data_IF_096099754550
#
_entry.id   IF_096099754550
#
_cell.length_a   1.000
_cell.length_b   1.000
_cell.length_c   1.000
_cell.angle_alpha   90.00
_cell.angle_beta   90.00
_cell.angle_gamma   90.00
#
_symmetry.space_group_name_H-M   'P 1'
#
loop_
_entity.id
_entity.type
_entity.pdbx_description
1 polymer ?
#
# COMPACT_ATOMS: atom_id res chain seq x y z
N UNK A 1 55.21 13.20 3.62
CA UNK A 1 54.45 14.68 3.89
C UNK A 1 53.25 14.69 3.30
N UNK A 2 51.90 14.04 3.69
CA UNK A 2 50.76 15.12 3.31
C UNK A 2 50.36 15.35 1.84
N UNK A 3 49.60 14.35 1.65
CA UNK A 3 48.42 15.00 1.15
C UNK A 3 47.71 14.04 0.38
N UNK A 4 46.32 13.03 0.55
CA UNK A 4 45.47 13.04 0.01
C UNK A 4 44.30 11.65 0.81
N UNK A 5 43.87 12.10 2.27
CA UNK A 5 43.05 11.67 2.21
C UNK A 5 41.75 12.04 1.96
N UNK A 6 40.57 11.13 1.18
CA UNK A 6 39.52 11.27 1.26
C UNK A 6 38.93 11.51 -0.71
N UNK A 7 38.67 10.15 -1.15
CA UNK A 7 36.94 10.16 -1.71
C UNK A 7 36.04 9.11 -1.25
N UNK A 8 34.71 9.17 -0.91
CA UNK A 8 33.85 9.04 0.14
C UNK A 8 33.72 7.78 -0.79
N UNK A 9 33.32 6.31 0.27
CA UNK A 9 32.45 5.65 -0.06
C UNK A 9 31.22 6.00 -0.76
N UNK A 10 30.83 5.91 -2.07
CA UNK A 10 29.35 6.22 -2.53
C UNK A 10 28.93 4.61 -2.09
N UNK A 11 27.78 4.57 -1.19
CA UNK A 11 26.98 3.34 -1.11
C UNK A 11 25.75 3.76 -1.46
N UNK A 12 25.90 2.82 -3.10
CA UNK A 12 25.27 3.31 -3.92
C UNK A 12 23.36 2.71 -3.32
N UNK A 13 22.81 3.48 -2.31
CA UNK A 13 21.37 2.95 -1.86
C UNK A 13 20.91 2.25 -2.95
N UNK A 14 20.47 1.02 -2.62
CA UNK A 14 19.66 0.40 -3.41
C UNK A 14 18.58 -0.15 -2.41
N UNK A 15 17.09 0.21 -3.24
CA UNK A 15 16.12 -0.19 -3.14
C UNK A 15 15.03 0.80 -3.67
N UNK A 16 14.26 -0.26 -4.66
CA UNK A 16 13.33 -0.44 -5.01
C UNK A 16 12.05 0.67 -4.47
N UNK A 17 11.56 1.32 -5.03
CA UNK A 17 10.00 2.40 -4.54
C UNK A 17 9.38 2.73 -5.84
N UNK A 18 8.95 2.06 -6.33
CA UNK A 18 7.96 2.44 -7.53
C UNK A 18 7.09 1.12 -7.89
N UNK A 19 6.45 0.64 -6.97
CA UNK A 19 5.47 -0.47 -7.04
C UNK A 19 4.32 0.48 -7.75
N UNK A 20 3.18 0.24 -8.96
CA UNK A 20 2.15 0.63 -9.06
C UNK A 20 1.15 0.28 -7.82
N UNK A 21 0.77 1.69 -7.30
CA UNK A 21 -0.54 1.86 -6.38
C UNK A 21 -1.64 0.97 -7.52
N UNK A 22 -2.03 0.10 -7.28
CA UNK A 22 -3.30 -0.64 -7.87
C UNK A 22 -4.23 0.11 -7.41
N UNK A 23 -5.10 1.40 -7.97
CA UNK A 23 -6.13 2.14 -7.50
C UNK A 23 -7.09 1.22 -7.80
N UNK A 24 -6.86 0.21 -6.64
CA UNK A 24 -8.50 -0.94 -6.38
C UNK A 24 -9.00 -0.21 -6.81
N UNK A 25 -10.10 0.10 -7.69
CA UNK A 25 -11.91 0.08 -7.74
C UNK A 25 -11.86 -1.17 -7.36
N UNK A 26 -12.34 -1.41 -6.19
CA UNK A 26 -12.34 -2.81 -5.23
C UNK A 26 -13.46 -3.66 -6.02
N UNK A 27 -13.46 -4.85 -6.30
CA UNK A 27 -14.30 -6.00 -6.65
C UNK A 27 -15.71 -5.68 -6.33
N UNK A 28 -16.35 -5.06 -5.28
CA UNK A 28 -17.67 -4.77 -4.87
C UNK A 28 -18.09 -3.39 -5.15
N UNK A 29 -19.24 -3.27 -5.30
CA UNK A 29 -19.84 -2.12 -5.54
C UNK A 29 -20.48 -1.36 -4.03
N UNK A 30 -20.45 -2.18 -3.05
CA UNK A 30 -20.38 -1.80 -1.61
C UNK A 30 -19.97 -3.04 -0.53
N UNK A 31 -20.10 -2.59 0.49
CA UNK A 31 -19.70 -3.49 1.96
C UNK A 31 -20.43 -4.48 1.42
N UNK A 32 -21.99 -4.40 1.92
CA UNK A 32 -23.05 -5.21 1.60
C UNK A 32 -22.65 -6.81 0.81
N UNK A 33 -22.25 -6.63 -0.24
CA UNK A 33 -21.98 -7.07 -1.62
C UNK A 33 -20.25 -8.13 -0.93
N UNK A 34 -19.40 -7.45 -0.24
CA UNK A 34 -18.10 -7.82 0.10
C UNK A 34 -18.81 -9.01 1.40
N UNK A 35 -19.63 -8.26 2.34
CA UNK A 35 -19.86 -9.20 2.96
C UNK A 35 -20.64 -10.58 2.68
N UNK A 36 -21.66 -10.44 1.77
CA UNK A 36 -21.92 -11.64 1.29
C UNK A 36 -20.92 -12.46 0.57
N UNK A 37 -20.14 -12.18 0.39
CA UNK A 37 -19.00 -13.27 -0.12
C UNK A 37 -18.08 -13.54 0.90
N UNK A 38 -18.42 -12.77 2.35
CA UNK A 38 -17.63 -12.92 3.80
C UNK A 38 -16.54 -12.55 3.23
N UNK A 39 -16.30 -11.60 2.76
CA UNK A 39 -14.28 -10.48 3.01
C UNK A 39 -14.97 -9.00 3.60
N UNK A 40 -14.16 -9.64 4.72
CA UNK A 40 -14.43 -8.08 5.91
C UNK A 40 -13.14 -7.85 6.43
N UNK A 41 -12.96 -6.65 6.36
CA UNK A 41 -11.44 -5.86 7.16
C UNK A 41 -10.24 -6.08 6.09
N UNK A 42 -11.09 -5.59 4.72
CA UNK A 42 -10.07 -5.54 3.53
C UNK A 42 -8.76 -4.87 3.66
N UNK A 43 -7.98 -4.93 4.17
CA UNK A 43 -6.92 -3.75 4.12
C UNK A 43 -6.38 -3.06 2.85
N UNK A 44 -5.33 -2.14 2.40
CA UNK A 44 -4.90 -1.50 1.57
C UNK A 44 -4.16 -2.57 0.89
N UNK A 45 -3.44 -3.43 1.05
CA UNK A 45 -2.94 -4.29 0.49
C UNK A 45 -3.50 -5.53 -0.29
N UNK A 46 -4.69 -5.64 0.03
CA UNK A 46 -5.46 -6.16 -0.65
C UNK A 46 -5.94 -6.03 -2.14
N UNK A 47 -6.00 -6.56 -3.05
CA UNK A 47 -6.69 -6.48 -4.08
C UNK A 47 -7.78 -5.69 -4.75
N UNK A 48 -8.36 -6.16 -3.35
CA UNK A 48 -10.50 -6.07 -3.40
C UNK A 48 -10.57 -4.50 -2.41
N UNK A 49 -9.36 -3.26 -1.86
CA UNK A 49 -9.28 -2.34 -0.90
C UNK A 49 -10.19 -1.59 -2.02
N UNK A 50 -10.98 -1.11 -1.61
CA UNK A 50 -11.24 0.87 -2.15
C UNK A 50 -11.60 1.56 -1.27
N UNK A 51 -11.43 2.83 -1.47
CA UNK A 51 -11.43 3.72 -0.53
C UNK A 51 -12.69 4.44 -0.03
N UNK A 52 -13.86 4.14 -0.92
CA UNK A 52 -15.56 3.84 -0.67
C UNK A 52 -16.08 3.13 0.44
N UNK A 53 -14.90 2.39 0.51
CA UNK A 53 -15.74 1.30 1.84
C UNK A 53 -14.84 1.58 2.82
N UNK A 54 -13.85 2.12 3.26
CA UNK A 54 -13.02 2.90 4.08
C UNK A 54 -13.69 4.01 4.24
N UNK A 55 -14.67 3.86 5.42
CA UNK A 55 -15.04 5.52 5.17
C UNK A 55 -14.59 6.37 6.69
N UNK A 56 -14.33 5.86 7.93
CA UNK A 56 -12.81 6.34 8.48
C UNK A 56 -11.19 6.83 7.84
N UNK A 57 -11.19 6.07 6.99
CA UNK A 57 -10.01 6.47 6.49
C UNK A 57 -8.81 5.87 7.08
N UNK A 58 -9.02 4.63 7.65
CA UNK A 58 -7.98 3.96 8.75
C UNK A 58 -6.85 3.16 7.84
N UNK A 59 -7.60 2.88 6.63
CA UNK A 59 -6.60 2.01 6.03
C UNK A 59 -7.12 0.67 5.74
N UNK A 60 -8.75 0.45 6.44
CA UNK A 60 -9.22 -0.95 6.34
C UNK A 60 -10.71 -0.90 5.96
N UNK A 61 -11.05 -1.16 4.87
CA UNK A 61 -12.39 -1.55 4.11
C UNK A 61 -13.24 -2.46 4.77
N UNK A 62 -14.69 -1.86 4.89
CA UNK A 62 -15.76 -2.64 4.77
C UNK A 62 -15.65 -3.75 6.68
N UNK A 63 -14.67 -3.01 7.34
CA UNK A 63 -14.67 -3.48 8.48
C UNK A 63 -16.11 -3.93 9.14
N UNK A 64 -16.33 -4.81 10.29
CA UNK A 64 -17.76 -5.43 10.87
C UNK A 64 -17.88 -4.55 12.12
#
# INVERSE_FOLDING_TARGET
MIRTVVIAAVIAAAAVGGMPVAAASGKYANCTEAHQDGRWNIPQSDPDYWAAGDRDNDGIACEG
#
